data_IF_998671795481
#
_entry.id   IF_998671795481
#
_cell.length_a   1.000
_cell.length_b   1.000
_cell.length_c   1.000
_cell.angle_alpha   90.00
_cell.angle_beta   90.00
_cell.angle_gamma   90.00
#
_symmetry.space_group_name_H-M   'P 1'
#
loop_
_entity.id
_entity.type
_entity.pdbx_description
1 polymer ?
#
# COMPACT_ATOMS: atom_id res chain seq x y z
N UNK A 1 -12.86 -25.40 -1.91
CA UNK A 1 -13.06 -25.20 -0.43
C UNK A 1 -13.96 -26.03 -0.14
N UNK A 2 -13.41 -26.84 0.60
CA UNK A 2 -14.39 -27.61 1.69
C UNK A 2 -14.81 -26.71 3.16
N UNK A 3 -15.63 -26.73 3.56
CA UNK A 3 -16.36 -26.36 4.83
C UNK A 3 -17.64 -27.87 5.30
N UNK A 4 -17.07 -27.72 6.27
CA UNK A 4 -17.66 -28.45 7.35
C UNK A 4 -18.79 -27.18 8.42
N UNK A 5 -20.36 -27.85 8.28
CA UNK A 5 -20.80 -27.10 9.55
C UNK A 5 -20.95 -27.41 11.05
N UNK A 6 -20.38 -26.52 11.42
CA UNK A 6 -20.32 -26.95 13.14
C UNK A 6 -21.36 -27.61 13.78
N UNK A 7 -22.84 -26.93 13.34
CA UNK A 7 -23.77 -27.28 14.32
C UNK A 7 -24.50 -28.66 13.89
N UNK A 8 -23.73 -29.49 13.63
CA UNK A 8 -24.12 -30.93 13.33
C UNK A 8 -23.88 -31.45 15.04
N UNK A 9 -25.53 -32.21 15.19
CA UNK A 9 -24.64 -33.30 16.29
C UNK A 9 -24.25 -34.40 16.03
N UNK A 10 -23.37 -35.58 16.52
CA UNK A 10 -23.18 -36.06 16.02
C UNK A 10 -23.97 -37.66 15.47
N UNK A 11 -25.18 -37.22 15.52
CA UNK A 11 -26.01 -38.57 14.49
C UNK A 11 -26.78 -38.20 13.00
N UNK A 12 -26.42 -36.39 13.26
CA UNK A 12 -27.09 -36.02 11.71
C UNK A 12 -25.11 -36.30 10.90
N UNK A 13 -25.53 -36.68 9.34
CA UNK A 13 -23.94 -36.93 8.41
C UNK A 13 -24.09 -35.21 8.48
N UNK A 14 -22.51 -35.03 9.19
CA UNK A 14 -22.09 -33.63 9.10
C UNK A 14 -22.30 -33.20 7.51
N UNK A 15 -23.16 -32.07 7.18
CA UNK A 15 -23.11 -31.27 6.22
C UNK A 15 -21.86 -30.61 6.01
N UNK A 16 -21.44 -31.31 4.56
CA UNK A 16 -19.96 -30.75 4.40
C UNK A 16 -20.64 -29.96 2.78
N UNK A 17 -19.72 -29.26 2.52
CA UNK A 17 -20.29 -28.40 1.62
C UNK A 17 -18.86 -28.46 0.23
N UNK A 18 -18.68 -28.80 -0.65
CA UNK A 18 -17.94 -28.40 -1.78
C UNK A 18 -17.82 -26.95 -2.06
N UNK A 19 -17.13 -26.00 -2.50
CA UNK A 19 -17.06 -24.76 -2.62
C UNK A 19 -15.79 -25.02 -4.05
N UNK A 20 -16.54 -24.86 -5.46
CA UNK A 20 -15.73 -25.17 -6.76
C UNK A 20 -16.06 -23.46 -7.39
N UNK A 21 -15.54 -22.50 -7.82
CA UNK A 21 -16.10 -21.50 -8.06
C UNK A 21 -17.79 -21.08 -7.97
N UNK A 22 -18.02 -21.44 -9.07
CA UNK A 22 -19.87 -20.81 -8.93
C UNK A 22 -20.33 -22.08 -8.47
N UNK A 23 -20.09 -23.15 -8.41
CA UNK A 23 -20.31 -24.35 -7.97
C UNK A 23 -20.38 -24.78 -6.62
N UNK A 24 -21.66 -24.88 -5.53
CA UNK A 24 -21.82 -25.06 -4.37
C UNK A 24 -22.44 -26.25 -4.04
N UNK A 25 -22.16 -27.54 -3.44
CA UNK A 25 -22.80 -28.55 -3.77
C UNK A 25 -22.62 -29.53 -1.95
N UNK A 26 -23.65 -30.05 -1.39
CA UNK A 26 -23.35 -30.89 -0.25
C UNK A 26 -22.39 -31.84 -1.15
N UNK A 27 -21.90 -32.54 0.23
CA UNK A 27 -20.73 -33.81 0.33
C UNK A 27 -20.93 -34.74 1.18
N UNK A 28 -20.96 -36.12 1.38
CA UNK A 28 -20.42 -36.77 2.47
C UNK A 28 -19.03 -36.50 3.18
N UNK A 29 -18.97 -36.53 4.50
CA UNK A 29 -17.96 -36.77 4.89
C UNK A 29 -16.70 -37.45 4.25
N UNK A 30 -16.98 -39.17 3.83
CA UNK A 30 -16.10 -39.37 3.23
C UNK A 30 -15.73 -39.03 1.83
N UNK A 31 -16.44 -38.60 1.58
CA UNK A 31 -15.69 -37.07 0.12
C UNK A 31 -15.29 -36.15 0.08
N UNK A 32 -15.87 -35.59 1.17
CA UNK A 32 -14.74 -34.03 2.21
C UNK A 32 -13.61 -34.77 2.30
N UNK A 33 -13.18 -35.58 2.65
CA UNK A 33 -12.05 -36.14 3.53
C UNK A 33 -11.46 -36.80 2.68
N UNK A 34 -11.76 -37.47 1.40
CA UNK A 34 -10.72 -37.95 0.60
C UNK A 34 -10.07 -37.26 -0.34
N UNK A 35 -8.86 -37.64 -0.37
CA UNK A 35 -7.80 -36.69 -1.41
C UNK A 35 -7.49 -37.78 -2.63
N UNK A 36 -7.37 -36.68 -3.47
CA UNK A 36 -6.70 -37.08 -4.84
C UNK A 36 -5.68 -36.10 -5.36
N UNK A 37 -4.76 -36.83 -5.63
CA UNK A 37 -3.96 -36.17 -6.08
C UNK A 37 -3.65 -34.94 -7.27
N UNK A 38 -4.51 -35.54 -7.84
CA UNK A 38 -4.96 -34.34 -9.58
C UNK A 38 -5.87 -33.44 -9.26
N UNK A 39 -6.38 -33.15 -8.46
CA UNK A 39 -7.48 -32.37 -8.11
C UNK A 39 -7.66 -31.96 -7.07
N UNK A 40 -7.13 -32.23 -5.55
CA UNK A 40 -7.37 -32.20 -4.37
C UNK A 40 -6.71 -32.52 -3.32
N UNK A 41 -6.28 -31.63 -2.69
CA UNK A 41 -4.58 -31.59 -2.00
C UNK A 41 -5.29 -30.60 -1.32
N UNK A 42 -5.32 -30.65 0.46
CA UNK A 42 -5.23 -29.73 1.36
C UNK A 42 -4.04 -28.47 0.98
N UNK A 43 -4.06 -27.58 1.03
CA UNK A 43 -3.25 -26.57 0.80
C UNK A 43 -3.44 -25.84 2.26
N UNK A 44 -4.27 -26.14 2.56
CA UNK A 44 -4.35 -25.42 4.23
C UNK A 44 -5.74 -25.74 4.85
N UNK A 45 -5.56 -26.18 6.10
CA UNK A 45 -6.46 -26.52 6.86
C UNK A 45 -6.35 -25.61 8.34
N UNK A 46 -7.81 -25.10 8.43
CA UNK A 46 -8.56 -24.91 9.27
C UNK A 46 -9.39 -25.46 10.07
N UNK A 47 -8.93 -24.97 11.68
CA UNK A 47 -9.75 -25.95 12.56
C UNK A 47 -9.99 -24.46 13.49
N UNK A 48 -11.16 -25.14 14.18
CA UNK A 48 -11.88 -24.14 15.48
C UNK A 48 -12.25 -25.29 16.54
N UNK A 49 -12.14 -24.82 17.66
CA UNK A 49 -12.73 -25.46 18.72
C UNK A 49 -14.21 -25.53 18.90
N UNK A 50 -15.06 -26.31 19.07
CA UNK A 50 -16.40 -26.39 18.80
C UNK A 50 -16.85 -25.55 20.15
N UNK A 51 -16.11 -25.97 21.45
CA UNK A 51 -16.90 -24.56 22.28
C UNK A 51 -15.88 -22.92 22.32
N UNK A 52 -15.71 -22.77 21.34
CA UNK A 52 -14.97 -21.33 20.64
C UNK A 52 -15.87 -20.95 19.43
N UNK A 53 -16.86 -21.68 18.68
CA UNK A 53 -17.47 -21.42 17.75
C UNK A 53 -18.22 -19.97 18.25
N UNK A 54 -18.89 -19.46 17.34
CA UNK A 54 -19.06 -17.99 17.15
C UNK A 54 -18.93 -17.74 18.56
N UNK A 55 -17.80 -17.50 19.53
CA UNK A 55 -17.71 -16.49 20.60
C UNK A 55 -16.19 -16.09 19.80
N UNK A 56 -16.75 -14.34 19.56
CA UNK A 56 -15.48 -13.60 19.31
C UNK A 56 -15.63 -12.74 20.51
N UNK A 57 -14.58 -12.93 21.69
CA UNK A 57 -14.10 -12.19 22.42
C UNK A 57 -13.35 -10.99 22.25
N UNK A 58 -13.85 -9.53 21.92
CA UNK A 58 -13.64 -8.54 21.67
C UNK A 58 -12.99 -7.82 22.89
N UNK A 59 -13.60 -8.19 24.01
CA UNK A 59 -12.64 -7.64 25.05
C UNK A 59 -11.26 -6.86 25.29
N UNK A 60 -10.60 -7.62 24.40
CA UNK A 60 -9.11 -7.28 23.94
C UNK A 60 -9.29 -5.90 23.15
N UNK A 61 -10.01 -5.62 22.52
CA UNK A 61 -10.12 -3.84 22.09
C UNK A 61 -9.63 -3.51 23.33
N UNK A 62 -10.98 -3.17 24.66
CA UNK A 62 -10.90 -2.11 25.47
C UNK A 62 -9.60 -2.38 26.39
N UNK A 63 -8.81 -3.63 26.35
CA UNK A 63 -6.84 -4.03 26.40
C UNK A 63 -6.47 -3.86 26.03
N UNK A 64 -6.18 -3.18 24.70
CA UNK A 64 -5.30 -2.69 24.10
C UNK A 64 -4.19 -1.85 24.51
N UNK A 65 -3.13 -2.14 24.51
CA UNK A 65 -1.96 -1.88 24.97
C UNK A 65 -1.49 -0.79 23.72
N UNK A 66 -1.85 1.13 24.25
CA UNK A 66 -1.19 1.84 23.51
C UNK A 66 -0.12 2.49 23.83
N UNK A 67 0.43 2.04 24.76
CA UNK A 67 1.87 2.29 25.19
C UNK A 67 3.20 2.88 23.82
N UNK A 68 3.16 1.91 22.93
CA UNK A 68 4.01 1.70 21.80
C UNK A 68 4.16 3.42 21.36
N UNK A 69 2.69 3.92 21.20
CA UNK A 69 2.75 5.11 20.77
C UNK A 69 2.79 6.50 21.49
N UNK A 70 3.60 5.95 22.79
CA UNK A 70 3.67 7.11 23.88
C UNK A 70 5.38 7.37 23.88
N UNK A 71 5.63 6.06 23.50
CA UNK A 71 7.01 5.76 23.98
C UNK A 71 8.20 6.57 22.96
N UNK A 72 9.04 6.94 23.74
CA UNK A 72 10.09 7.97 22.59
C UNK A 72 11.36 6.21 23.19
N UNK A 73 11.30 5.57 21.84
CA UNK A 73 12.33 4.78 21.40
C UNK A 73 13.86 4.77 21.20
N UNK A 74 14.03 6.19 21.06
CA UNK A 74 15.39 6.71 20.88
C UNK A 74 15.26 8.22 21.36
N UNK A 75 15.22 8.40 22.96
CA UNK A 75 15.11 9.83 23.14
C UNK A 75 16.14 10.33 22.95
N UNK A 76 17.86 10.21 22.65
CA UNK A 76 18.69 10.55 22.44
C UNK A 76 19.28 10.82 21.01
N UNK A 77 18.32 10.57 20.23
CA UNK A 77 18.67 11.28 18.49
C UNK A 77 18.58 12.33 18.43
N UNK A 78 19.83 12.96 18.24
CA UNK A 78 20.10 14.10 18.26
C UNK A 78 19.58 15.32 17.06
N UNK A 79 18.84 15.02 15.78
CA UNK A 79 17.82 15.63 15.83
C UNK A 79 16.50 14.62 15.22
N UNK A 80 15.38 14.79 16.17
CA UNK A 80 14.12 14.41 15.84
C UNK A 80 13.79 14.85 14.65
N UNK A 81 13.04 14.22 13.76
CA UNK A 81 11.63 14.30 12.82
C UNK A 81 10.49 14.15 13.43
N UNK A 82 10.60 13.88 14.37
CA UNK A 82 8.69 13.91 15.22
C UNK A 82 8.70 13.84 16.92
N UNK A 83 7.60 14.39 17.47
CA UNK A 83 7.21 13.79 18.74
C UNK A 83 6.24 13.39 18.89
N UNK A 84 6.79 12.07 20.07
CA UNK A 84 5.25 11.41 20.14
C UNK A 84 4.15 11.76 20.84
N UNK A 85 3.22 11.43 20.85
CA UNK A 85 1.62 11.63 21.60
C UNK A 85 2.20 11.82 23.11
N UNK A 86 1.47 12.90 23.47
CA UNK A 86 0.83 13.12 25.13
C UNK A 86 -0.18 12.27 25.14
N UNK A 87 0.60 11.35 26.39
CA UNK A 87 -0.68 10.59 26.76
C UNK A 87 -1.65 10.90 27.61
N UNK A 88 -1.85 11.80 28.11
CA UNK A 88 -2.46 12.99 28.74
C UNK A 88 -3.50 13.42 28.07
N UNK A 89 -2.79 14.42 26.77
CA UNK A 89 -3.77 15.25 25.95
C UNK A 89 -4.31 14.98 24.42
N UNK A 90 -3.30 13.64 24.33
CA UNK A 90 -3.68 13.30 22.54
C UNK A 90 -3.84 11.32 22.67
N UNK A 91 -4.93 11.31 22.58
CA UNK A 91 -5.42 9.68 22.63
C UNK A 91 -6.22 9.58 21.46
N UNK A 92 -5.72 8.87 20.29
CA UNK A 92 -6.28 8.45 19.25
C UNK A 92 -7.66 7.90 19.64
N UNK A 93 -8.39 8.15 18.73
CA UNK A 93 -9.77 7.48 18.69
C UNK A 93 -10.34 7.19 17.27
N UNK A 94 -11.96 6.61 17.63
CA UNK A 94 -12.67 6.57 16.43
C UNK A 94 -12.30 7.76 15.76
N UNK A 95 -12.63 8.34 14.84
CA UNK A 95 -12.47 9.32 13.50
C UNK A 95 -11.32 10.26 13.69
N UNK A 96 -10.15 9.99 14.52
CA UNK A 96 -8.88 10.60 14.17
C UNK A 96 -8.49 10.08 13.66
N UNK A 97 -8.15 11.82 12.42
CA UNK A 97 -6.96 11.38 11.06
C UNK A 97 -6.00 11.14 11.81
N UNK A 98 -5.20 10.52 11.02
CA UNK A 98 -3.68 10.35 11.02
C UNK A 98 -3.24 10.19 9.79
N UNK A 99 -2.50 11.09 8.97
CA UNK A 99 -2.00 10.85 7.71
C UNK A 99 -0.70 10.33 7.53
N UNK A 100 -0.31 9.30 6.31
CA UNK A 100 0.74 8.24 6.26
C UNK A 100 1.39 8.23 5.05
N UNK A 101 2.48 8.34 5.46
CA UNK A 101 3.26 7.94 4.21
C UNK A 101 3.98 6.71 3.77
N UNK A 102 4.65 6.25 3.17
CA UNK A 102 5.57 5.01 3.85
C UNK A 102 7.03 4.92 2.43
N UNK A 103 8.42 4.40 2.99
CA UNK A 103 9.31 4.73 1.78
C UNK A 103 9.42 3.27 1.82
N UNK A 104 10.06 2.97 0.55
CA UNK A 104 10.59 1.43 0.52
C UNK A 104 11.88 1.44 -0.37
N UNK A 105 12.72 -0.15 -0.07
CA UNK A 105 13.66 -0.54 -0.86
C UNK A 105 13.71 -1.88 -1.39
N UNK A 106 14.01 -2.17 -2.47
CA UNK A 106 14.47 -3.37 -3.17
C UNK A 106 15.41 -4.37 -2.92
N UNK A 107 14.45 -5.60 -2.06
CA UNK A 107 15.22 -6.64 -1.61
C UNK A 107 15.65 -7.78 -2.88
N UNK A 108 15.08 -7.84 -4.57
CA UNK A 108 15.05 -8.68 -5.46
C UNK A 108 14.46 -7.51 -6.63
N UNK A 109 15.65 -8.20 -7.47
CA UNK A 109 15.29 -7.46 -8.84
C UNK A 109 14.30 -8.54 -9.29
N UNK A 110 13.23 -8.14 -10.70
CA UNK A 110 12.62 -8.25 -11.05
C UNK A 110 12.92 -9.65 -11.98
N UNK A 111 12.71 -10.74 -12.10
CA UNK A 111 13.00 -11.88 -13.55
C UNK A 111 12.75 -11.73 -13.88
N UNK A 112 13.12 -11.51 -15.36
CA UNK A 112 12.42 -11.33 -16.58
C UNK A 112 12.90 -12.06 -17.69
N UNK A 113 11.79 -13.17 -18.34
CA UNK A 113 12.31 -13.87 -19.52
C UNK A 113 11.55 -13.49 -20.68
N UNK A 114 12.14 -13.79 -21.39
CA UNK A 114 12.01 -13.04 -23.12
C UNK A 114 11.52 -14.51 -23.70
N UNK A 115 9.88 -14.28 -24.24
CA UNK A 115 9.13 -15.71 -24.64
C UNK A 115 9.50 -15.83 -25.98
N UNK A 116 9.37 -16.80 -27.04
CA UNK A 116 9.65 -16.94 -28.29
C UNK A 116 9.33 -16.16 -29.19
N UNK A 117 8.42 -15.39 -29.16
CA UNK A 117 7.82 -14.27 -30.11
C UNK A 117 8.64 -13.00 -29.26
N UNK A 118 9.71 -13.24 -28.62
CA UNK A 118 10.66 -12.00 -28.37
C UNK A 118 9.85 -11.12 -27.18
N UNK A 119 9.10 -10.90 -26.86
CA UNK A 119 8.25 -10.32 -25.97
C UNK A 119 8.90 -10.77 -24.23
N UNK A 120 9.20 -9.45 -23.80
CA UNK A 120 9.61 -9.70 -22.06
C UNK A 120 8.24 -10.19 -21.18
N UNK A 121 8.38 -10.99 -20.24
CA UNK A 121 7.59 -11.64 -19.62
C UNK A 121 8.04 -11.45 -18.01
N UNK A 122 7.61 -11.02 -17.06
CA UNK A 122 8.08 -10.75 -15.32
C UNK A 122 7.54 -12.23 -14.91
N UNK A 123 8.62 -12.78 -14.82
CA UNK A 123 8.04 -13.96 -14.01
C UNK A 123 7.79 -13.98 -12.27
N UNK A 124 8.66 -13.10 -12.12
CA UNK A 124 8.63 -12.59 -10.37
C UNK A 124 8.59 -11.12 -10.24
N UNK A 125 7.92 -10.32 -9.82
CA UNK A 125 7.96 -9.17 -9.74
C UNK A 125 9.08 -8.95 -8.52
N UNK A 126 9.13 -7.51 -8.66
CA UNK A 126 9.84 -6.74 -7.77
C UNK A 126 10.06 -7.18 -6.38
N UNK A 127 10.49 -7.94 -5.23
CA UNK A 127 10.14 -7.87 -3.84
C UNK A 127 10.69 -6.28 -3.19
N UNK A 128 9.95 -5.72 -2.48
CA UNK A 128 9.73 -4.64 -1.59
C UNK A 128 9.84 -4.66 0.04
N UNK A 129 10.62 -4.26 0.71
CA UNK A 129 10.51 -3.80 1.91
C UNK A 129 10.16 -2.59 2.43
N UNK A 130 9.53 -2.38 3.68
CA UNK A 130 9.30 -1.11 3.74
C UNK A 130 10.70 -0.74 5.27
N UNK A 131 11.04 0.41 4.13
CA UNK A 131 12.38 0.90 5.06
C UNK A 131 11.98 2.41 5.41
N UNK A 132 10.98 2.92 5.70
CA UNK A 132 10.59 4.22 6.59
C UNK A 132 8.97 4.25 6.56
N UNK A 133 8.20 4.86 7.80
CA UNK A 133 6.76 4.67 7.74
C UNK A 133 6.99 6.10 8.88
N UNK A 134 6.00 7.20 7.95
CA UNK A 134 5.69 8.44 8.52
C UNK A 134 4.73 8.42 9.09
N UNK A 135 4.23 8.74 10.08
CA UNK A 135 2.93 9.51 10.80
C UNK A 135 2.66 10.56 11.11
N UNK A 136 1.88 11.20 10.66
CA UNK A 136 1.65 12.97 11.03
C UNK A 136 -0.09 12.86 11.69
N UNK A 137 0.21 13.90 12.51
CA UNK A 137 -1.44 14.60 13.38
C UNK A 137 -2.06 15.15 11.87
N UNK A 138 -3.07 14.47 11.99
CA UNK A 138 -4.19 14.72 11.04
C UNK A 138 -4.95 15.94 11.70
N UNK A 139 -5.09 16.42 13.05
CA UNK A 139 -5.91 17.49 13.39
C UNK A 139 -5.47 17.74 15.06
N UNK A 140 -6.06 19.07 15.24
CA UNK A 140 -5.21 19.49 16.88
C UNK A 140 -4.29 20.27 16.41
N UNK A 141 -3.78 20.97 17.77
CA UNK A 141 -2.86 22.12 17.44
C UNK A 141 -1.50 21.87 17.17
N UNK A 142 -1.17 20.60 16.93
CA UNK A 142 0.42 19.99 16.63
C UNK A 142 -0.25 19.35 15.13
N UNK A 143 -1.46 19.58 14.53
CA UNK A 143 -1.48 19.09 12.72
C UNK A 143 -0.47 18.86 11.96
N UNK A 144 -0.27 18.03 11.42
CA UNK A 144 1.10 18.35 10.17
C UNK A 144 2.28 17.78 10.89
N UNK A 145 2.23 17.91 12.15
CA UNK A 145 3.57 17.33 13.40
C UNK A 145 3.86 15.76 13.04
N UNK A 146 4.78 15.38 12.54
CA UNK A 146 4.94 13.85 12.88
C UNK A 146 5.16 13.25 14.24
N UNK A 147 4.06 12.06 14.32
CA UNK A 147 4.34 11.69 15.44
C UNK A 147 5.08 10.07 15.89
N UNK A 148 4.80 9.36 14.49
CA UNK A 148 6.08 8.20 14.12
C UNK A 148 7.22 9.07 12.97
N UNK A 149 7.82 8.40 13.38
CA UNK A 149 8.83 8.80 12.02
C UNK A 149 10.39 7.58 12.48
N UNK A 150 9.50 6.59 11.93
CA UNK A 150 10.46 5.19 11.79
C UNK A 150 11.38 4.55 10.69
N UNK A 151 12.52 4.65 11.14
CA UNK A 151 13.19 3.21 9.72
C UNK A 151 13.27 2.27 10.64
N UNK A 152 13.28 1.48 9.45
CA UNK A 152 13.12 -0.18 9.49
C UNK A 152 14.30 -1.08 9.57
N UNK A 153 15.24 -1.65 10.79
CA UNK A 153 16.30 -2.58 10.87
C UNK A 153 15.88 -3.63 9.88
N UNK A 154 16.33 -3.35 8.50
CA UNK A 154 16.20 -4.63 7.43
C UNK A 154 17.36 -5.75 8.02
N UNK A 155 16.39 -7.38 7.83
CA UNK A 155 17.58 -8.01 7.90
C UNK A 155 18.25 -8.72 6.85
N UNK A 156 17.36 -8.36 5.78
CA UNK A 156 17.84 -9.22 3.83
C UNK A 156 18.56 -8.15 3.43
N UNK A 157 19.48 -8.60 2.52
CA UNK A 157 20.43 -7.71 1.99
C UNK A 157 19.53 -6.75 1.05
N UNK A 158 19.32 -5.78 1.31
CA UNK A 158 18.82 -4.58 0.23
C UNK A 158 19.69 -4.48 -0.67
N UNK A 159 18.91 -4.64 -2.28
CA UNK A 159 19.41 -4.57 -3.66
C UNK A 159 19.87 -3.63 -4.06
N UNK A 160 18.20 -2.45 -3.61
CA UNK A 160 18.67 -1.16 -4.41
C UNK A 160 17.89 -0.77 -3.43
N UNK A 161 18.40 0.91 -3.03
CA UNK A 161 17.75 1.42 -1.83
C UNK A 161 16.42 2.53 -2.51
N UNK A 162 16.48 2.66 -3.98
CA UNK A 162 15.77 3.47 -4.59
C UNK A 162 15.94 4.70 -4.15
N UNK A 163 16.69 5.46 -4.28
CA UNK A 163 16.73 6.49 -3.48
C UNK A 163 16.42 7.60 -3.36
N UNK A 164 16.27 8.06 -5.69
CA UNK A 164 15.39 8.89 -6.04
C UNK A 164 14.04 8.96 -5.76
N UNK A 165 13.36 7.80 -5.20
CA UNK A 165 12.36 7.82 -4.99
C UNK A 165 11.77 7.34 -3.70
N UNK A 166 12.82 7.19 -2.73
CA UNK A 166 12.57 7.01 -1.11
C UNK A 166 13.60 7.77 -0.38
N UNK A 167 14.15 8.48 -1.20
CA UNK A 167 15.57 9.32 0.24
C UNK A 167 16.00 8.81 0.52
N UNK A 168 16.04 7.08 0.84
CA UNK A 168 16.53 5.97 1.48
C UNK A 168 17.86 6.01 1.34
N UNK A 169 19.03 5.93 1.95
CA UNK A 169 20.08 5.44 1.91
C UNK A 169 21.06 4.70 2.59
N UNK A 170 22.10 3.89 2.13
CA UNK A 170 22.52 2.49 2.81
C UNK A 170 22.99 2.74 4.63
N UNK A 171 23.09 3.73 4.19
CA UNK A 171 23.62 4.69 5.91
C UNK A 171 22.62 5.07 6.87
N UNK A 172 21.74 5.19 6.32
CA UNK A 172 20.37 5.61 6.96
C UNK A 172 19.59 3.54 7.77
N UNK A 173 19.80 3.17 7.00
CA UNK A 173 19.26 1.84 7.83
C UNK A 173 20.69 0.50 8.33
N UNK A 174 21.80 1.33 8.38
CA UNK A 174 22.72 0.32 9.29
C UNK A 174 23.20 0.90 10.61
N UNK A 175 22.66 0.01 11.70
CA UNK A 175 22.39 0.49 13.11
C UNK A 175 23.32 1.25 13.58
N UNK A 176 25.00 1.42 12.68
CA UNK A 176 26.20 1.78 13.35
C UNK A 176 25.97 3.68 12.96
N UNK A 177 25.74 4.17 11.58
CA UNK A 177 25.82 5.01 11.40
C UNK A 177 24.75 5.97 10.90
N UNK A 178 23.44 5.17 11.40
CA UNK A 178 22.17 5.36 10.88
C UNK A 178 21.94 6.75 12.25
N UNK A 179 21.22 7.97 12.11
CA UNK A 179 21.13 9.27 13.28
C UNK A 179 19.27 9.19 13.43
N UNK A 180 18.84 8.54 12.70
CA UNK A 180 17.55 8.04 12.69
C UNK A 180 16.93 7.40 13.32
N UNK A 181 15.60 7.28 13.94
CA UNK A 181 14.67 6.17 15.15
C UNK A 181 14.69 4.59 13.91
N UNK A 182 15.82 4.15 14.38
CA UNK A 182 15.84 3.11 13.83
C UNK A 182 15.07 1.50 14.71
N UNK A 183 13.77 0.78 14.28
CA UNK A 183 13.04 -0.20 14.58
C UNK A 183 12.93 -1.27 13.91
N UNK A 184 12.85 -2.37 15.12
CA UNK A 184 12.02 -3.68 14.49
C UNK A 184 10.81 -3.39 13.24
N UNK A 185 10.76 -3.86 12.16
CA UNK A 185 9.37 -3.97 11.34
C UNK A 185 8.29 -4.36 12.62
N UNK A 186 8.07 -5.24 12.93
CA UNK A 186 7.54 -5.59 14.21
C UNK A 186 6.81 -4.50 15.29
N UNK A 187 7.87 -3.69 15.58
CA UNK A 187 7.36 -2.50 16.35
C UNK A 187 6.55 -1.51 15.36
N UNK A 188 6.84 -0.98 14.15
CA UNK A 188 6.07 -0.25 13.51
C UNK A 188 4.94 -0.52 13.27
N UNK A 189 4.79 -2.21 12.40
CA UNK A 189 3.74 -2.96 12.65
C UNK A 189 2.59 -2.47 13.81
N UNK A 190 3.02 -3.06 14.99
CA UNK A 190 2.23 -2.79 16.14
C UNK A 190 1.49 -1.56 16.43
N UNK A 191 2.42 0.06 16.23
CA UNK A 191 2.14 1.34 16.10
C UNK A 191 1.11 1.24 15.37
N UNK A 192 1.07 1.29 13.82
CA UNK A 192 0.17 1.21 12.88
C UNK A 192 -1.05 0.04 13.29
N UNK A 193 -1.09 -1.12 13.79
CA UNK A 193 -2.54 -2.00 14.20
C UNK A 193 -2.52 -1.22 15.25
N UNK A 194 -2.05 -0.66 16.47
CA UNK A 194 -2.91 0.12 17.38
C UNK A 194 -3.55 1.01 17.07
N UNK A 195 -3.31 1.90 16.19
CA UNK A 195 -4.31 3.07 15.45
C UNK A 195 -5.51 2.55 14.97
N UNK A 196 -5.09 1.39 13.96
CA UNK A 196 -6.29 1.01 12.94
C UNK A 196 -7.36 0.04 14.31
N UNK A 197 -7.00 -0.43 15.24
CA UNK A 197 -7.89 -0.73 16.25
C UNK A 197 -8.37 -0.13 17.28
N UNK A 198 -7.75 1.38 17.28
CA UNK A 198 -8.14 2.49 17.80
C UNK A 198 -9.38 2.92 16.84
N UNK A 199 -9.38 2.02 15.98
CA UNK A 199 -10.63 3.26 14.72
C UNK A 199 -9.92 4.71 13.97
N UNK A 200 -9.16 4.84 14.24
CA UNK A 200 -8.25 6.07 13.26
C UNK A 200 -8.57 5.91 11.79
N UNK A 201 -8.48 6.54 11.51
CA UNK A 201 -9.06 7.19 9.97
C UNK A 201 -7.12 7.21 9.50
N UNK A 202 -6.76 6.55 8.73
CA UNK A 202 -5.14 6.80 7.17
C UNK A 202 -5.89 7.36 6.48
N UNK A 203 -5.52 8.51 6.05
CA UNK A 203 -5.07 9.79 5.01
C UNK A 203 -3.82 9.61 4.38
N UNK A 204 -4.09 9.40 2.95
CA UNK A 204 -2.47 9.64 2.28
C UNK A 204 -2.73 9.61 0.93
N UNK A 205 -1.66 9.20 0.39
CA UNK A 205 -1.78 9.21 -1.58
C UNK A 205 -1.67 7.88 -1.73
N UNK A 206 -2.40 7.24 -2.25
CA UNK A 206 -2.21 5.94 -2.99
C UNK A 206 -1.96 4.64 -1.61
N UNK A 207 -2.40 4.87 -0.77
CA UNK A 207 -1.79 4.27 0.22
C UNK A 207 -2.69 2.73 0.05
N UNK A 208 -3.08 2.10 -1.17
CA UNK A 208 -3.18 0.87 -1.36
C UNK A 208 -2.25 0.50 -1.57
N UNK A 209 -0.52 0.89 -2.22
CA UNK A 209 0.64 0.14 -2.02
C UNK A 209 1.18 0.24 -0.79
N UNK A 210 0.95 0.91 0.11
CA UNK A 210 1.19 1.24 1.13
C UNK A 210 1.12 -0.29 1.89
N UNK A 211 0.00 -0.73 2.57
CA UNK A 211 -0.92 -1.35 3.41
C UNK A 211 -0.90 -2.61 2.42
N UNK A 212 -0.32 -2.97 1.08
CA UNK A 212 0.34 -4.29 0.70
C UNK A 212 1.17 -4.43 1.22
N UNK A 213 2.39 -3.39 1.18
CA UNK A 213 3.59 -3.97 1.23
C UNK A 213 3.50 -4.19 3.16
N UNK A 214 3.16 -3.43 3.53
CA UNK A 214 3.34 -3.86 4.68
C UNK A 214 2.50 -4.86 5.56
N UNK A 215 1.64 -5.34 4.82
CA UNK A 215 0.53 -6.42 4.77
C UNK A 215 -0.61 -6.19 6.07
N UNK A 216 -0.96 -4.98 6.05
CA UNK A 216 -1.94 -4.46 6.63
C UNK A 216 -2.91 -4.67 5.89
N UNK A 217 -4.14 -4.79 6.58
CA UNK A 217 -5.60 -4.83 6.04
C UNK A 217 -6.35 -3.37 6.99
N UNK A 218 -6.85 -2.46 6.08
CA UNK A 218 -7.46 -1.44 6.54
C UNK A 218 -8.71 -1.68 5.93
N UNK A 219 -9.93 -1.25 6.71
CA UNK A 219 -11.07 -1.02 6.25
C UNK A 219 -11.58 -0.30 5.50
N UNK A 220 -12.21 0.17 4.44
CA UNK A 220 -12.42 1.50 3.61
C UNK A 220 -12.66 2.01 4.29
N UNK A 221 -13.77 1.95 5.29
CA UNK A 221 -14.80 3.42 5.94
C UNK A 221 -13.07 4.12 6.72
N UNK A 222 -12.16 3.16 7.25
CA UNK A 222 -10.79 4.24 7.75
C UNK A 222 -9.39 4.12 6.93
N UNK A 223 -10.11 4.51 5.61
CA UNK A 223 -8.80 5.03 4.92
C UNK A 223 -9.77 6.78 3.80
N UNK A 224 -9.06 7.41 3.80
CA UNK A 224 -9.10 8.63 3.16
C UNK A 224 -7.87 8.77 2.42
N UNK A 225 -8.00 8.29 0.80
CA UNK A 225 -6.65 8.26 -0.08
C UNK A 225 -7.48 9.56 -1.14
N UNK A 226 -6.37 10.60 -1.35
CA UNK A 226 -6.31 11.53 -1.94
C UNK A 226 -5.90 11.44 -3.04
N UNK A 227 -5.81 10.29 -3.89
CA UNK A 227 -5.89 9.83 -5.13
C UNK A 227 -7.28 9.50 -5.71
N UNK A 228 -8.42 8.64 -4.72
CA UNK A 228 -9.61 8.31 -4.64
C UNK A 228 -10.55 9.80 -4.52
N UNK A 229 -10.08 10.82 -3.91
CA UNK A 229 -10.99 12.33 -3.76
C UNK A 229 -11.24 12.99 -4.45
N UNK A 230 -9.41 12.98 -5.52
CA UNK A 230 -9.69 14.06 -6.95
C UNK A 230 -9.56 13.00 -7.85
N UNK A 231 -10.25 12.09 -7.73
CA UNK A 231 -10.29 10.98 -9.50
C UNK A 231 -11.45 11.16 -10.21
N UNK A 232 -11.24 11.96 -11.12
CA UNK A 232 -12.31 12.11 -11.89
C UNK A 232 -12.37 10.68 -12.88
N UNK A 233 -13.68 9.54 -12.50
CA UNK A 233 -13.92 8.42 -13.39
C UNK A 233 -14.25 8.69 -14.78
N UNK A 234 -14.29 9.84 -15.17
CA UNK A 234 -14.49 10.13 -17.19
C UNK A 234 -13.55 9.98 -17.55
N UNK A 235 -12.41 10.71 -16.64
CA UNK A 235 -11.07 10.74 -17.23
C UNK A 235 -9.98 10.01 -17.07
N UNK A 236 -10.48 8.59 -16.40
CA UNK A 236 -9.77 7.53 -16.48
C UNK A 236 -8.02 7.81 -15.59
N UNK A 237 -7.56 9.02 -15.22
CA UNK A 237 -6.46 8.93 -15.35
C UNK A 237 -6.25 9.39 -13.41
N UNK A 238 -5.34 9.01 -12.85
CA UNK A 238 -4.89 9.27 -11.57
C UNK A 238 -4.08 10.28 -11.16
N UNK A 239 -4.15 11.11 -10.61
CA UNK A 239 -3.35 12.64 -10.61
C UNK A 239 -1.80 12.17 -9.64
N UNK A 240 -0.77 12.65 -9.82
CA UNK A 240 0.03 12.34 -8.83
C UNK A 240 0.11 13.55 -7.65
N UNK A 241 0.89 13.19 -6.68
CA UNK A 241 0.89 14.02 -5.51
C UNK A 241 1.56 15.45 -5.77
N UNK A 242 2.82 15.09 -6.28
CA UNK A 242 3.21 16.81 -6.74
C UNK A 242 2.39 17.45 -7.85
N UNK A 243 1.98 16.79 -8.80
CA UNK A 243 0.99 17.82 -9.51
C UNK A 243 -0.01 18.91 -8.43
N UNK A 244 -0.94 17.96 -8.01
CA UNK A 244 -1.97 18.63 -6.81
C UNK A 244 -1.33 19.58 -6.30
N UNK A 245 0.45 18.94 -5.72
CA UNK A 245 0.12 20.12 -4.32
C UNK A 245 1.16 21.67 -5.26
N UNK A 246 1.49 21.32 -6.49
CA UNK A 246 2.06 22.39 -7.46
C UNK A 246 0.68 23.16 -7.59
N UNK A 247 -0.50 22.56 -8.12
CA UNK A 247 -1.55 23.33 -8.50
C UNK A 247 -2.66 23.97 -7.92
N UNK A 248 -2.81 23.11 -6.39
CA UNK A 248 -3.80 23.09 -5.40
C UNK A 248 -3.47 24.05 -4.51
N UNK A 249 -2.10 23.68 -3.97
CA UNK A 249 -1.37 24.30 -2.69
C UNK A 249 0.06 25.68 -3.47
N UNK A 250 0.13 25.80 -4.88
CA UNK A 250 1.53 26.34 -5.01
C UNK A 250 2.68 25.70 -4.04
N UNK A 251 2.78 24.87 -4.04
CA UNK A 251 4.03 24.02 -3.30
C UNK A 251 4.73 23.13 -4.54
N UNK A 252 6.32 23.51 -4.35
CA UNK A 252 7.02 22.19 -5.31
C UNK A 252 7.67 21.19 -4.21
N UNK A 253 7.08 19.75 -4.40
CA UNK A 253 7.71 19.29 -3.42
C UNK A 253 8.59 17.73 -4.46
N UNK A 254 9.05 16.77 -3.48
CA UNK A 254 9.74 15.84 -4.43
C UNK A 254 10.55 16.38 -5.15
N UNK A 255 11.61 17.51 -4.71
CA UNK A 255 12.57 18.06 -5.65
C UNK A 255 13.96 17.59 -6.17
N UNK A 256 13.84 16.91 -5.02
CA UNK A 256 15.51 15.86 -5.29
C UNK A 256 14.91 14.55 -5.28
N UNK A 257 14.77 14.19 -4.12
CA UNK A 257 13.76 12.69 -3.51
C UNK A 257 12.67 13.07 -2.43
N UNK A 258 11.95 11.84 -2.66
CA UNK A 258 10.75 12.00 -1.82
C UNK A 258 11.11 11.94 -0.11
N UNK A 259 9.99 12.43 0.72
CA UNK A 259 10.18 12.49 2.46
C UNK A 259 8.77 11.89 2.64
N UNK A 260 9.06 11.06 3.33
CA UNK A 260 7.42 10.93 3.88
C UNK A 260 6.76 11.26 4.62
N UNK A 261 7.20 12.44 5.41
CA UNK A 261 7.08 13.23 6.64
C UNK A 261 6.24 14.39 5.26
N UNK A 262 7.00 15.15 4.42
CA UNK A 262 6.50 16.31 3.41
C UNK A 262 5.56 15.34 2.61
N UNK A 263 5.65 14.45 2.00
CA UNK A 263 4.42 13.39 1.65
C UNK A 263 2.92 13.55 2.08
N UNK A 264 3.27 12.83 3.78
CA UNK A 264 2.03 12.81 4.24
C UNK A 264 1.36 13.77 4.66
N UNK A 265 2.27 15.50 5.11
CA UNK A 265 1.74 16.72 5.24
C UNK A 265 0.87 16.92 3.81
N UNK A 266 1.74 16.81 2.77
CA UNK A 266 1.19 17.48 1.54
C UNK A 266 -0.27 16.64 1.48
N UNK A 267 -0.42 15.47 1.14
CA UNK A 267 -1.31 14.85 1.30
C UNK A 267 -2.57 14.98 2.71
N UNK A 268 -2.37 15.49 3.60
CA UNK A 268 -2.74 16.19 4.82
C UNK A 268 -4.01 17.64 4.03
N UNK A 269 -3.05 18.70 3.66
CA UNK A 269 -3.15 19.87 2.96
C UNK A 269 -4.36 19.88 2.03
N UNK A 270 -3.80 19.23 0.84
CA UNK A 270 -4.64 18.32 0.20
C UNK A 270 -6.26 17.70 0.22
N UNK A 271 -6.29 16.91 1.48
CA UNK A 271 -7.29 16.44 1.83
C UNK A 271 -8.36 18.47 2.35
N UNK A 272 -7.51 18.41 2.70
CA UNK A 272 -7.98 20.12 3.44
C UNK A 272 -8.73 20.88 2.48
N UNK A 273 -8.14 21.07 1.63
CA UNK A 273 -8.38 21.61 -0.32
C UNK A 273 -9.84 21.38 -0.50
N UNK A 274 -9.77 19.52 -0.23
CA UNK A 274 -11.23 18.98 -0.61
C UNK A 274 -12.54 19.22 -0.24
N UNK A 275 -12.22 19.18 1.34
CA UNK A 275 -13.05 19.71 2.42
C UNK A 275 -13.66 21.53 1.93
N UNK A 276 -12.47 22.09 1.64
CA UNK A 276 -13.60 23.14 1.39
C UNK A 276 -13.95 23.63 0.24
N UNK A 277 -13.27 22.32 -0.69
CA UNK A 277 -14.36 22.77 -1.92
C UNK A 277 -15.86 21.74 -2.01
N UNK A 278 -15.66 20.61 -1.27
CA UNK A 278 -16.74 20.23 -0.69
C UNK A 278 -18.03 21.22 -0.35
N UNK A 279 -17.87 21.68 0.95
CA UNK A 279 -18.20 22.46 1.27
C UNK A 279 -18.96 23.83 1.05
N UNK A 280 -17.79 24.22 0.16
CA UNK A 280 -18.45 25.24 -0.85
C UNK A 280 -19.22 25.01 -2.08
N UNK A 281 -19.50 23.74 -2.21
CA UNK A 281 -20.52 22.94 -3.21
C UNK A 281 -19.72 23.61 -4.72
N UNK A 282 -18.51 23.39 -4.19
CA UNK A 282 -17.57 23.91 -6.32
C UNK A 282 -16.57 22.24 -6.46
N UNK A 283 -17.16 21.24 -5.89
CA UNK A 283 -15.49 20.23 -6.17
C UNK A 283 -15.65 20.18 -7.38
N UNK A 284 -16.83 19.37 -8.45
CA UNK A 284 -16.97 19.29 -9.47
C UNK A 284 -16.43 20.07 -10.36
N UNK A 285 -16.62 21.61 -10.86
CA UNK A 285 -16.12 22.71 -11.51
C UNK A 285 -14.44 22.30 -10.81
N UNK A 286 -14.20 22.47 -9.87
CA UNK A 286 -12.36 22.54 -9.32
C UNK A 286 -11.94 21.45 -10.22
N UNK A 287 -12.55 20.28 -9.95
CA UNK A 287 -12.05 18.64 -10.61
C UNK A 287 -11.58 18.92 -12.03
N UNK A 288 -12.72 19.34 -12.80
CA UNK A 288 -12.62 19.61 -14.23
C UNK A 288 -11.49 20.32 -14.54
N UNK A 289 -11.31 21.48 -13.83
CA UNK A 289 -10.36 22.64 -14.15
C UNK A 289 -8.73 21.95 -13.42
N UNK A 290 -9.15 21.35 -12.74
CA UNK A 290 -7.57 20.22 -12.20
C UNK A 290 -7.06 19.68 -13.52
N UNK A 291 -7.87 18.86 -14.23
CA UNK A 291 -7.69 17.93 -15.04
C UNK A 291 -7.44 18.80 -16.54
N UNK A 292 -7.99 19.82 -16.49
CA UNK A 292 -7.83 21.16 -17.78
C UNK A 292 -6.13 21.60 -17.66
N UNK A 293 -5.63 21.67 -16.74
CA UNK A 293 -4.71 22.57 -16.28
C UNK A 293 -3.58 21.66 -16.54
N UNK A 294 -4.32 19.57 -16.11
CA UNK A 294 -3.01 18.84 -16.26
C UNK A 294 -3.05 18.68 -17.41
N UNK A 295 -3.73 18.30 -18.73
CA UNK A 295 -3.62 18.33 -20.15
C UNK A 295 -2.73 19.05 -20.32
N UNK A 296 -3.12 20.69 -20.34
CA UNK A 296 -1.92 21.48 -20.69
C UNK A 296 -0.50 21.43 -20.51
N UNK A 297 -0.44 20.54 -18.68
CA UNK A 297 1.22 20.88 -18.18
C UNK A 297 1.84 19.08 -18.71
N UNK A 298 0.62 18.45 -19.23
CA UNK A 298 1.04 17.16 -19.24
C UNK A 298 1.20 16.20 -18.34
N UNK A 299 0.12 16.69 -16.68
CA UNK A 299 0.22 16.30 -15.22
C UNK A 299 1.61 16.27 -15.14
N UNK A 300 2.48 17.19 -15.20
CA UNK A 300 3.56 17.23 -14.18
C UNK A 300 3.45 18.85 -13.80
N UNK A 301 4.37 19.16 -12.98
CA UNK A 301 4.72 20.65 -12.49
C UNK A 301 5.62 20.64 -13.60
N UNK A 302 5.43 22.40 -13.98
CA UNK A 302 6.27 22.64 -14.82
C UNK A 302 7.92 22.94 -14.18
N UNK A 303 8.97 22.18 -14.68
CA UNK A 303 9.97 22.51 -14.18
C UNK A 303 10.31 24.18 -14.18
N UNK A 304 11.40 24.31 -13.78
CA UNK A 304 11.67 25.77 -13.78
C UNK A 304 12.71 25.91 -14.86
N UNK A 305 12.90 26.79 -16.30
CA UNK A 305 13.31 26.26 -17.74
C UNK A 305 15.16 26.37 -17.12
N UNK A 306 15.43 26.59 -16.17
CA UNK A 306 16.54 27.29 -15.36
C UNK A 306 18.09 26.08 -14.58
N UNK A 307 17.22 25.25 -14.45
CA UNK A 307 18.04 24.37 -13.45
C UNK A 307 18.79 23.09 -14.51
N UNK A 308 20.29 22.97 -14.91
CA UNK A 308 20.76 21.73 -15.61
C UNK A 308 19.97 20.38 -14.92
N UNK A 309 19.97 19.56 -15.33
CA UNK A 309 19.52 17.90 -14.68
C UNK A 309 20.92 18.13 -13.90
N UNK A 310 20.47 17.33 -12.76
CA UNK A 310 22.08 17.11 -11.48
C UNK A 310 22.24 16.27 -12.08
N UNK A 311 23.62 16.24 -12.14
CA UNK A 311 24.74 15.35 -12.59
C UNK A 311 24.86 14.66 -11.51
N UNK A 312 24.09 13.42 -11.62
CA UNK A 312 24.70 12.47 -10.45
C UNK A 312 26.00 11.62 -10.61
N UNK A 313 27.01 12.52 -9.81
CA UNK A 313 28.36 12.04 -10.13
C UNK A 313 28.10 10.83 -9.36
N UNK A 314 28.14 9.56 -9.75
CA UNK A 314 28.98 8.41 -9.39
C UNK A 314 29.73 8.82 -8.71
N UNK A 315 30.18 8.12 -7.31
CA UNK A 315 31.62 8.70 -6.62
C UNK A 315 31.95 6.91 -6.57
N UNK A 316 32.09 6.15 -7.81
CA UNK A 316 32.83 4.74 -7.78
C UNK A 316 34.14 4.81 -7.54
N UNK A 317 34.58 4.74 -5.91
CA UNK A 317 36.13 4.30 -5.66
C UNK A 317 35.91 3.53 -5.74
N UNK A 318 36.54 2.48 -6.33
CA UNK A 318 37.04 0.87 -5.94
C UNK A 318 38.35 1.49 -4.84
N UNK A 319 38.14 0.08 -4.16
CA UNK A 319 39.41 -0.09 -3.29
C UNK A 319 40.87 -0.30 -4.02
N UNK A 320 41.70 1.03 -4.15
CA UNK A 320 43.43 0.00 -4.81
C UNK A 320 43.59 -1.22 -4.21
N UNK A 321 43.91 -2.11 -5.36
CA UNK A 321 45.10 -2.94 -4.82
C UNK A 321 45.04 -4.14 -5.96
N UNK A 322 45.29 -3.76 -7.56
CA UNK A 322 46.37 -4.71 -7.91
C UNK A 322 46.08 -4.89 -9.38
N UNK A 323 47.30 -4.51 -10.32
CA UNK A 323 47.53 -4.34 -11.32
C UNK A 323 47.10 -5.87 -12.16
N UNK A 324 46.74 -6.16 -13.25
CA UNK A 324 47.09 -6.98 -14.37
C UNK A 324 46.45 -6.37 -15.54
N UNK A 325 47.11 -6.33 -16.76
CA UNK A 325 47.26 -5.96 -18.26
C UNK A 325 46.23 -6.73 -18.88
N UNK A 326 45.43 -5.90 -19.65
CA UNK A 326 44.79 -6.99 -21.08
C UNK A 326 43.51 -6.02 -21.33
N UNK A 327 43.27 -5.57 -22.63
CA UNK A 327 42.98 -5.71 -23.77
C UNK A 327 41.30 -4.71 -23.49
N UNK A 328 40.82 -3.67 -24.68
CA UNK A 328 39.44 -3.22 -24.65
C UNK A 328 38.09 -3.58 -24.95
N UNK A 329 37.47 -3.22 -24.43
CA UNK A 329 36.11 -3.50 -25.19
C UNK A 329 35.13 -2.36 -24.76
N UNK A 330 34.32 -1.91 -25.89
CA UNK A 330 33.60 -1.22 -25.81
C UNK A 330 32.34 -0.62 -25.26
N UNK A 331 32.14 0.11 -24.29
CA UNK A 331 31.07 0.33 -23.49
C UNK A 331 30.43 0.78 -24.32
N UNK A 332 28.76 0.11 -24.75
CA UNK A 332 27.69 1.05 -25.17
C UNK A 332 27.15 1.22 -24.58
N UNK A 333 26.23 2.68 -24.03
CA UNK A 333 25.31 3.57 -23.44
C UNK A 333 24.30 2.61 -23.64
N UNK A 334 23.38 2.30 -22.63
CA UNK A 334 22.15 2.14 -22.46
C UNK A 334 21.17 3.14 -22.51
N UNK A 335 20.86 4.08 -23.34
CA UNK A 335 19.57 4.98 -23.04
C UNK A 335 18.10 4.23 -22.70
N UNK A 336 17.46 4.57 -21.91
CA UNK A 336 16.38 4.50 -21.48
C UNK A 336 14.82 5.20 -22.51
N UNK A 337 14.69 3.34 -23.10
CA UNK A 337 13.22 3.73 -23.83
C UNK A 337 11.82 3.62 -23.32
N UNK A 338 11.92 4.92 -23.85
CA UNK A 338 9.97 5.72 -23.71
C UNK A 338 9.47 4.88 -24.94
N UNK A 339 8.31 4.95 -23.86
CA UNK A 339 7.01 4.03 -23.92
C UNK A 339 6.84 4.71 -25.69
N UNK A 340 6.24 3.95 -27.19
CA UNK A 340 6.17 4.52 -27.81
C UNK A 340 4.41 4.23 -27.74
N UNK A 341 3.77 6.02 -28.52
CA UNK A 341 2.27 6.22 -28.64
C UNK A 341 1.73 5.09 -29.60
N UNK A 342 0.64 4.50 -29.43
CA UNK A 342 0.08 4.20 -30.43
C UNK A 342 -0.71 5.04 -31.06
N UNK A 343 -0.34 4.77 -32.64
CA UNK A 343 -0.56 5.35 -33.83
C UNK A 343 -1.99 4.40 -34.07
N UNK A 344 -3.17 5.43 -34.08
CA UNK A 344 -4.71 5.14 -34.33
C UNK A 344 -4.41 4.52 -36.13
N UNK A 345 -4.95 3.57 -37.06
CA UNK A 345 -5.17 3.65 -38.44
C UNK A 345 -6.26 2.08 -38.11
N UNK A 346 -7.03 3.03 -38.96
CA UNK A 346 -8.44 2.95 -39.42
C UNK A 346 -8.91 1.27 -39.54
N UNK A 347 -10.02 1.26 -40.12
CA UNK A 347 -11.75 0.45 -40.23
C UNK A 347 -11.40 -0.45 -41.76
N UNK A 348 -11.65 -1.75 -41.66
CA UNK A 348 -11.75 -2.98 -42.40
C UNK A 348 -11.72 -3.96 -42.22
N UNK A 349 -13.48 -4.54 -42.75
CA UNK A 349 -14.20 -5.07 -42.06
C UNK A 349 -13.84 -6.89 -42.74
N UNK A 350 -13.87 -7.75 -41.81
CA UNK A 350 -14.21 -9.14 -42.75
C UNK A 350 -13.30 -10.19 -41.47
N UNK A 351 -14.57 -11.40 -40.82
CA UNK A 351 -14.90 -12.66 -41.01
C UNK A 351 -14.12 -13.54 -39.83
N UNK A 352 -14.77 -13.99 -39.06
CA UNK A 352 -15.38 -15.43 -38.53
C UNK A 352 -13.74 -16.35 -37.61
N UNK A 353 -13.67 -16.36 -37.04
CA UNK A 353 -12.82 -17.52 -36.41
C UNK A 353 -13.25 -17.63 -34.76
N UNK A 354 -14.16 -18.43 -34.45
CA UNK A 354 -14.03 -18.82 -32.79
C UNK A 354 -12.58 -19.65 -32.85
N UNK A 355 -11.71 -19.43 -31.65
CA UNK A 355 -11.38 -20.24 -30.62
C UNK A 355 -11.23 -19.50 -29.40
N UNK A 356 -11.66 -20.43 -28.20
CA UNK A 356 -11.78 -19.80 -26.48
C UNK A 356 -10.15 -20.18 -26.12
N UNK A 357 -9.21 -19.72 -25.46
CA UNK A 357 -8.30 -19.85 -24.39
C UNK A 357 -8.73 -19.12 -23.09
N UNK A 358 -8.63 -19.98 -21.84
CA UNK A 358 -8.91 -19.42 -20.48
C UNK A 358 -8.45 -18.03 -20.03
N UNK A 359 -8.80 -17.15 -19.87
CA UNK A 359 -7.70 -16.14 -18.87
C UNK A 359 -8.02 -16.34 -17.63
N UNK A 360 -6.94 -16.76 -16.62
CA UNK A 360 -6.65 -16.70 -15.59
C UNK A 360 -7.16 -15.38 -14.44
N UNK A 361 -8.19 -15.33 -13.76
CA UNK A 361 -8.70 -14.21 -13.01
C UNK A 361 -8.27 -14.13 -11.07
N UNK A 362 -7.83 -13.04 -11.24
CA UNK A 362 -7.23 -13.71 -9.62
C UNK A 362 -8.24 -13.24 -8.69
N UNK A 363 -8.49 -14.32 -7.83
CA UNK A 363 -8.98 -14.72 -6.60
C UNK A 363 -9.70 -13.13 -5.45
N UNK A 364 -10.88 -13.10 -5.71
CA UNK A 364 -11.60 -11.96 -4.56
C UNK A 364 -11.88 -12.71 -3.70
N UNK A 365 -11.28 -12.80 -2.74
CA UNK A 365 -11.99 -13.02 -1.25
C UNK A 365 -13.12 -11.88 -0.70
N UNK A 366 -14.33 -12.30 -0.90
CA UNK A 366 -14.98 -11.73 -0.17
C UNK A 366 -15.55 -11.72 0.83
N UNK A 367 -15.65 -10.96 2.44
CA UNK A 367 -16.16 -11.80 3.66
C UNK A 367 -17.10 -11.42 3.61
N UNK A 368 -18.16 -12.64 4.02
CA UNK A 368 -19.78 -12.49 4.21
C UNK A 368 -19.78 -11.89 5.64
N UNK A 369 -20.59 -11.11 5.57
CA UNK A 369 -20.65 -9.77 6.83
C UNK A 369 -22.55 -10.48 6.92
N UNK A 370 -22.48 -11.38 8.00
CA UNK A 370 -24.27 -11.70 8.40
C UNK A 370 -24.66 -10.54 8.91
N UNK A 371 -25.84 -9.74 8.23
CA UNK A 371 -26.68 -8.69 9.21
C UNK A 371 -27.57 -9.27 9.52
N UNK A 372 -27.77 -8.65 11.07
CA UNK A 372 -28.98 -9.21 12.09
C UNK A 372 -29.83 -8.66 11.47
N UNK A 373 -31.32 -9.79 11.42
CA UNK A 373 -32.39 -9.62 10.96
C UNK A 373 -33.04 -8.47 12.09
N UNK A 374 -33.68 -7.64 11.36
CA UNK A 374 -34.86 -6.67 12.37
C UNK A 374 -36.02 -7.77 13.12
N UNK A 375 -35.95 -8.24 14.40
CA UNK A 375 -37.15 -8.61 15.23
C UNK A 375 -38.08 -7.99 14.76
N UNK A 376 -39.38 -8.04 14.22
CA UNK A 376 -40.74 -7.36 13.96
C UNK A 376 -41.30 -7.89 15.94
N UNK A 377 -41.57 -7.52 15.84
CA UNK A 377 -43.03 -7.27 17.68
C UNK A 377 -44.11 -8.11 16.90
N UNK A 378 -44.41 -8.77 17.63
CA UNK A 378 -46.05 -9.23 17.66
C UNK A 378 -47.39 -8.48 18.37
N UNK A 379 -48.16 -7.84 17.47
CA UNK A 379 -49.12 -7.18 18.36
C UNK A 379 -50.10 -7.24 18.83
N UNK A 380 -50.79 -7.02 19.72
CA UNK A 380 -51.21 -7.79 21.03
C UNK A 380 -53.03 -8.11 20.34
N UNK A 381 -53.58 -9.71 20.51
CA UNK A 381 -54.84 -9.93 21.25
C UNK A 381 -54.76 -10.50 22.29
#
# INVERSE_FOLDING_TARGET
VIVAHADATPTEESKWHLFNDFSVRPVSAAEALRFNAAWKMPAVLLFQMKTANNKSNTDWKTKLDTSVLYRDLNPHADAKTYRVLDQETERPGPDTIVALDTEFVSLKQPEIQMNSDGERETIRPMSHALARVSVVRGQGELEGEAFIDDYIAIREPVVDYLTLYSGITASDLDPRTTRHNLVSLKVAYKKLWVLLNLGCKFLGHGLRQDFRVINIQVPRAQVIDTIEVFYLKARLRKLSLAFLAWYLLKEDIQLETHDSIEDARTALKLYRKYLEFDDAGILEPMLDDIYKAGRATNFKPPRSRDEPPAVIQRTDTPPEGSAATGAGTTTTCYNNPTTPARKAAGLGPGGFGNQSSPGSTPFRIVPVFNTPGKGGSPLPK
#
